data_IF_049806356613
#
_entry.id   IF_049806356613
#
_cell.length_a   1.000
_cell.length_b   1.000
_cell.length_c   1.000
_cell.angle_alpha   90.00
_cell.angle_beta   90.00
_cell.angle_gamma   90.00
#
_symmetry.space_group_name_H-M   'P 1'
#
loop_
_entity.id
_entity.type
_entity.pdbx_description
1 polymer ?
#
# COMPACT_ATOMS: atom_id res chain seq x y z
N UNK A 1 0.62 13.53 18.73
CA UNK A 1 0.25 11.69 18.62
C UNK A 1 -0.24 12.16 17.36
N UNK A 2 -0.15 10.24 17.03
CA UNK A 2 -1.00 9.86 15.57
C UNK A 2 -2.49 9.68 16.14
N UNK A 3 -3.79 10.69 14.79
CA UNK A 3 -4.81 10.23 15.20
C UNK A 3 -5.04 8.91 14.90
N UNK A 4 -6.43 8.06 15.09
CA UNK A 4 -6.41 6.94 14.91
C UNK A 4 -6.81 6.62 13.63
N UNK A 5 -7.34 7.99 12.77
CA UNK A 5 -7.26 7.74 11.51
C UNK A 5 -6.46 7.92 10.49
N UNK A 6 -5.19 7.51 11.28
CA UNK A 6 -3.92 8.44 10.36
C UNK A 6 -3.34 7.09 10.39
N UNK A 7 -4.23 5.70 11.03
CA UNK A 7 -3.34 4.78 11.32
C UNK A 7 -3.40 4.00 10.26
N UNK A 8 -2.74 3.53 9.33
CA UNK A 8 -2.96 2.56 8.34
C UNK A 8 -3.84 0.69 8.62
N UNK A 9 -3.75 0.54 9.66
CA UNK A 9 -4.12 -1.05 10.44
C UNK A 9 -5.58 -1.04 10.77
N UNK A 10 -5.85 -1.89 10.80
CA UNK A 10 -7.13 -2.07 11.53
C UNK A 10 -6.87 -3.34 12.38
N UNK A 11 -8.11 -3.46 13.32
CA UNK A 11 -8.37 -4.65 14.31
C UNK A 11 -7.82 -5.63 13.61
N UNK A 12 -6.75 -6.62 14.23
CA UNK A 12 -6.39 -7.75 13.82
C UNK A 12 -5.23 -7.79 13.09
N UNK A 13 -4.92 -6.69 12.50
CA UNK A 13 -3.51 -7.03 11.80
C UNK A 13 -2.44 -7.42 12.83
N UNK A 14 -1.46 -7.55 12.37
CA UNK A 14 -0.46 -8.13 12.97
C UNK A 14 0.37 -6.83 12.57
N UNK A 15 1.72 -6.44 13.45
CA UNK A 15 2.03 -5.30 13.48
C UNK A 15 3.79 -5.37 14.42
N UNK A 16 4.78 -5.14 13.83
CA UNK A 16 5.92 -4.49 14.31
C UNK A 16 5.89 -3.53 14.73
N UNK A 17 5.89 -3.14 16.27
CA UNK A 17 5.75 -1.48 16.60
C UNK A 17 7.26 -1.04 17.19
N UNK A 18 7.45 0.21 17.11
CA UNK A 18 8.69 0.93 17.92
C UNK A 18 7.81 1.79 19.04
N UNK A 19 8.33 1.32 20.12
CA UNK A 19 7.68 1.74 21.31
C UNK A 19 8.51 2.81 22.59
N UNK A 20 7.99 4.31 22.68
CA UNK A 20 8.73 4.75 23.71
C UNK A 20 8.21 4.15 24.92
N UNK A 21 9.41 4.26 25.89
CA UNK A 21 8.03 4.28 27.10
C UNK A 21 8.76 4.72 27.86
N UNK A 22 7.97 5.55 29.11
CA UNK A 22 8.09 6.40 30.26
C UNK A 22 7.52 6.43 31.11
N UNK A 23 8.06 6.51 32.64
CA UNK A 23 7.39 6.52 33.89
C UNK A 23 7.27 8.00 34.09
N UNK A 24 5.83 8.17 34.79
CA UNK A 24 5.51 9.60 35.11
C UNK A 24 4.99 8.99 36.97
N UNK A 25 5.31 10.20 37.65
CA UNK A 25 4.47 9.76 38.88
C UNK A 25 2.93 10.27 38.98
N UNK A 26 2.55 9.71 39.40
CA UNK A 26 0.65 10.28 40.17
C UNK A 26 0.20 9.95 41.10
N UNK A 27 -0.89 10.42 42.03
CA UNK A 27 -1.02 10.35 43.22
C UNK A 27 -1.62 9.04 43.36
N UNK A 28 -2.01 8.06 42.37
CA UNK A 28 -1.94 6.68 42.48
C UNK A 28 -0.98 5.64 42.76
N UNK A 29 0.70 6.10 42.21
CA UNK A 29 1.88 5.89 42.40
C UNK A 29 2.23 5.97 40.95
N UNK A 30 3.47 5.13 40.56
CA UNK A 30 3.88 5.44 39.48
C UNK A 30 3.09 4.86 38.37
N UNK A 31 3.27 5.12 37.44
CA UNK A 31 3.00 4.66 36.19
C UNK A 31 3.21 5.10 34.97
N UNK A 32 3.06 3.99 33.61
CA UNK A 32 4.13 3.33 32.91
C UNK A 32 3.18 4.23 31.54
N UNK A 33 3.55 5.15 30.75
CA UNK A 33 3.38 5.78 29.24
C UNK A 33 4.07 5.07 28.22
N UNK A 34 3.10 4.47 27.36
CA UNK A 34 4.08 3.91 26.06
C UNK A 34 3.47 5.03 24.91
N UNK A 35 4.56 5.05 23.93
CA UNK A 35 4.06 6.07 22.93
C UNK A 35 4.50 5.29 21.55
N UNK A 36 3.73 4.84 20.71
CA UNK A 36 4.23 4.57 19.07
C UNK A 36 4.77 5.21 18.66
N UNK A 37 5.94 5.45 17.97
CA UNK A 37 6.65 6.10 17.39
C UNK A 37 6.66 5.55 15.74
N UNK A 38 6.76 4.17 15.84
CA UNK A 38 7.02 3.65 14.19
C UNK A 38 5.54 2.48 14.16
N UNK A 39 5.42 1.69 12.75
CA UNK A 39 4.23 0.92 12.78
C UNK A 39 4.69 -0.03 11.77
N UNK A 40 5.17 -1.20 11.53
CA UNK A 40 4.83 -1.80 9.94
C UNK A 40 4.36 -3.05 10.43
N UNK A 41 4.02 -3.65 9.11
CA UNK A 41 3.43 -5.11 9.28
C UNK A 41 4.11 -6.01 9.39
N UNK A 42 4.23 -6.72 10.65
CA UNK A 42 4.56 -7.81 11.34
C UNK A 42 5.84 -9.07 10.25
N UNK A 43 6.62 -9.14 10.85
CA UNK A 43 7.19 -10.02 9.56
C UNK A 43 8.02 -9.95 7.88
N UNK A 44 8.39 -8.78 7.85
CA UNK A 44 8.83 -7.98 6.78
C UNK A 44 9.81 -8.33 6.32
N UNK A 45 10.34 -8.86 5.24
CA UNK A 45 11.47 -9.13 4.71
C UNK A 45 11.77 -7.91 3.93
N UNK A 46 12.80 -8.05 2.99
CA UNK A 46 13.62 -6.94 2.15
C UNK A 46 13.00 -6.93 0.63
N UNK A 47 12.64 -7.91 0.44
CA UNK A 47 11.76 -7.89 -0.60
C UNK A 47 10.67 -6.50 -1.43
N UNK A 48 9.66 -6.19 0.16
CA UNK A 48 9.06 -5.51 -0.03
C UNK A 48 10.01 -3.83 -0.70
N UNK A 49 10.81 -3.53 0.09
CA UNK A 49 11.25 -2.32 -0.13
C UNK A 49 12.15 -2.62 -1.58
N UNK A 50 12.97 -3.86 -2.03
CA UNK A 50 13.53 -4.21 -3.22
C UNK A 50 12.67 -3.75 -4.61
N UNK A 51 11.48 -4.59 -4.53
CA UNK A 51 10.37 -4.69 -5.18
C UNK A 51 9.90 -2.82 -5.68
N UNK A 52 9.28 -2.12 -4.04
CA UNK A 52 9.04 -0.81 -4.12
C UNK A 52 10.17 0.02 -4.86
N UNK A 53 11.20 -0.15 -4.75
CA UNK A 53 12.22 0.69 -5.38
C UNK A 53 12.05 0.73 -6.89
N UNK A 54 11.81 -0.60 -7.47
CA UNK A 54 11.87 -0.76 -9.15
C UNK A 54 10.68 -0.22 -9.26
N UNK A 55 9.18 -0.11 -9.06
CA UNK A 55 7.55 0.48 -8.98
C UNK A 55 8.38 2.42 -9.03
N UNK A 56 9.65 2.90 -7.98
CA UNK A 56 10.06 4.13 -7.90
C UNK A 56 10.47 4.74 -9.38
N UNK A 57 11.82 3.40 -9.83
CA UNK A 57 12.64 3.59 -10.81
C UNK A 57 11.68 3.72 -12.14
N UNK A 58 10.68 2.72 -12.39
CA UNK A 58 9.49 3.41 -13.32
C UNK A 58 8.71 4.19 -13.35
N UNK A 59 8.57 4.76 -12.59
CA UNK A 59 7.74 6.17 -12.41
C UNK A 59 8.49 7.54 -12.31
N UNK A 60 10.58 7.66 -12.31
CA UNK A 60 10.82 8.20 -12.25
C UNK A 60 11.48 8.12 -13.99
N UNK A 61 10.89 7.06 -14.77
CA UNK A 61 11.81 6.38 -16.24
C UNK A 61 12.98 6.15 -16.24
N UNK A 62 13.41 5.43 -15.23
CA UNK A 62 14.72 5.20 -14.82
C UNK A 62 14.58 3.47 -15.68
N UNK A 63 15.75 3.07 -16.75
CA UNK A 63 15.83 1.31 -17.01
C UNK A 63 15.38 0.50 -16.19
N UNK A 64 14.54 -0.36 -16.25
CA UNK A 64 14.29 -1.35 -15.33
C UNK A 64 15.14 -2.62 -16.22
N UNK A 65 16.06 -3.53 -16.03
CA UNK A 65 16.40 -5.04 -16.28
C UNK A 65 15.13 -6.23 -16.87
N UNK A 66 15.07 -6.50 -17.49
CA UNK A 66 14.26 -7.85 -17.90
C UNK A 66 13.91 -8.41 -16.94
N UNK A 67 14.22 -8.42 -15.97
CA UNK A 67 14.06 -9.17 -14.22
C UNK A 67 13.70 -8.47 -13.48
N UNK A 68 13.43 -7.24 -13.63
CA UNK A 68 12.97 -6.64 -12.80
C UNK A 68 11.87 -6.05 -13.27
N UNK A 69 11.29 -6.01 -14.91
CA UNK A 69 9.98 -5.72 -15.33
C UNK A 69 9.05 -6.90 -14.69
N UNK A 70 9.75 -7.88 -14.72
CA UNK A 70 8.70 -9.15 -14.56
C UNK A 70 8.07 -9.13 -13.11
N UNK A 71 9.00 -8.86 -12.60
CA UNK A 71 8.50 -8.62 -10.88
C UNK A 71 7.49 -7.98 -10.60
N UNK A 72 7.36 -6.92 -11.59
CA UNK A 72 6.64 -6.01 -11.25
C UNK A 72 5.46 -5.45 -12.11
N UNK A 73 5.38 -6.60 -13.73
CA UNK A 73 4.63 -6.85 -14.32
C UNK A 73 3.27 -7.38 -14.09
N UNK A 74 2.01 -6.77 -13.08
CA UNK A 74 0.81 -7.62 -12.93
C UNK A 74 0.22 -8.04 -14.22
N UNK A 75 -0.44 -9.76 -13.68
CA UNK A 75 -1.07 -10.57 -14.85
C UNK A 75 -2.47 -9.55 -14.33
N UNK A 76 -3.79 -10.21 -15.09
CA UNK A 76 -4.56 -9.60 -15.29
C UNK A 76 -5.23 -10.15 -13.71
N UNK A 77 -4.98 -11.53 -13.41
CA UNK A 77 -5.43 -11.79 -12.22
C UNK A 77 -4.65 -11.39 -11.12
N UNK A 78 -3.52 -10.58 -11.20
CA UNK A 78 -2.88 -10.17 -9.89
C UNK A 78 -3.63 -8.83 -9.49
N UNK A 79 -4.03 -8.23 -10.51
CA UNK A 79 -5.11 -6.85 -10.60
C UNK A 79 -6.54 -7.25 -10.06
N UNK A 80 -7.23 -8.24 -10.84
CA UNK A 80 -8.34 -8.47 -10.01
C UNK A 80 -8.10 -8.74 -8.43
N UNK A 81 -7.39 -9.94 -8.14
CA UNK A 81 -6.81 -9.69 -6.96
C UNK A 81 -6.74 -8.31 -5.64
N UNK A 82 -6.14 -7.73 -6.21
CA UNK A 82 -6.00 -6.22 -5.51
C UNK A 82 -7.37 -5.10 -5.81
N UNK A 83 -8.02 -5.33 -6.85
CA UNK A 83 -9.66 -4.91 -6.92
C UNK A 83 -10.32 -5.78 -5.24
N UNK A 84 -10.18 -6.86 -5.65
CA UNK A 84 -10.76 -7.64 -4.20
C UNK A 84 -10.47 -7.02 -3.17
N UNK A 85 -9.49 -7.03 -3.17
CA UNK A 85 -9.03 -6.59 -1.61
C UNK A 85 -9.65 -4.90 -1.35
N UNK A 86 -9.55 -4.27 -2.21
CA UNK A 86 -10.07 -3.06 -2.07
C UNK A 86 -11.39 -2.65 -1.97
N UNK A 87 -12.20 -4.24 -2.56
CA UNK A 87 -13.93 -3.85 -2.63
C UNK A 87 -13.79 -4.58 -0.75
N UNK A 88 -12.94 -4.99 0.03
CA UNK A 88 -13.32 -5.63 1.13
C UNK A 88 -13.37 -5.38 2.04
N UNK A 89 -12.32 -3.92 2.10
CA UNK A 89 -12.29 -2.88 3.24
C UNK A 89 -11.27 -1.68 2.33
N UNK A 90 -11.29 -0.87 3.02
CA UNK A 90 -10.91 0.43 2.84
C UNK A 90 -9.52 0.61 2.85
N UNK A 91 -8.78 0.89 2.52
CA UNK A 91 -6.85 1.02 2.65
C UNK A 91 -6.56 2.49 2.30
N UNK A 92 -5.47 2.66 3.27
CA UNK A 92 -4.60 3.95 2.95
C UNK A 92 -3.76 4.12 2.04
N UNK A 93 -4.25 5.51 1.07
CA UNK A 93 -3.47 5.75 -0.28
C UNK A 93 -2.17 6.03 -0.17
N UNK A 94 -1.99 6.45 1.40
CA UNK A 94 -0.29 7.05 1.38
C UNK A 94 0.51 6.06 1.78
N UNK A 95 0.12 4.94 2.44
CA UNK A 95 0.85 3.84 2.80
C UNK A 95 0.36 1.99 2.52
N UNK A 96 1.13 1.99 1.36
CA UNK A 96 0.48 1.19 0.79
C UNK A 96 1.32 -0.69 1.30
N UNK A 97 1.91 -0.44 2.65
CA UNK A 97 2.58 -1.33 3.15
C UNK A 97 2.07 -2.52 3.57
N UNK A 98 0.54 -1.68 4.21
CA UNK A 98 -0.44 -3.09 4.84
C UNK A 98 -0.97 -4.06 3.49
N UNK A 99 -1.44 -3.51 2.77
CA UNK A 99 -1.91 -3.96 0.99
C UNK A 99 -1.06 -4.96 0.84
N UNK A 100 0.15 -4.37 0.33
CA UNK A 100 1.39 -4.98 -0.05
C UNK A 100 1.89 -6.61 0.62
N UNK A 101 1.59 -6.62 2.23
CA UNK A 101 1.85 -7.43 3.47
C UNK A 101 0.61 -8.30 3.34
N UNK A 102 -0.19 -7.95 2.96
CA UNK A 102 -1.99 -9.06 2.75
C UNK A 102 -1.68 -9.98 1.55
N UNK A 103 -0.96 -9.15 0.33
CA UNK A 103 -0.97 -9.96 -0.66
C UNK A 103 0.65 -11.01 -0.74
N UNK A 104 1.00 -10.65 0.51
CA UNK A 104 2.47 -10.71 0.11
C UNK A 104 3.43 -10.33 -0.44
N UNK A 105 4.99 -9.90 0.44
CA UNK A 105 6.02 -9.28 -0.01
C UNK A 105 6.63 -9.43 -1.39
N UNK A 106 6.05 -10.71 -2.01
CA UNK A 106 6.99 -10.41 -2.99
C UNK A 106 6.03 -10.27 -3.94
N UNK A 107 4.82 -9.96 -3.93
CA UNK A 107 4.03 -9.48 -5.03
C UNK A 107 3.55 -7.64 -5.10
N UNK A 108 4.81 -7.04 -4.22
CA UNK A 108 5.03 -5.51 -3.90
C UNK A 108 4.82 -5.14 -5.15
N UNK A 109 5.15 -5.16 -6.01
CA UNK A 109 5.87 -4.44 -7.17
C UNK A 109 4.39 -4.75 -7.60
N UNK A 110 3.80 -5.77 -8.13
CA UNK A 110 2.65 -6.37 -8.75
C UNK A 110 1.23 -5.19 -8.42
N UNK A 111 1.53 -5.57 -6.93
CA UNK A 111 0.44 -4.80 -6.00
C UNK A 111 0.44 -3.50 -6.35
N UNK A 112 1.25 -2.22 -6.37
CA UNK A 112 1.77 -1.72 -6.48
C UNK A 112 1.32 -0.76 -7.74
N UNK A 113 1.54 -0.88 -8.82
CA UNK A 113 1.49 -1.06 -10.34
C UNK A 113 0.04 -1.77 -10.40
N UNK A 114 -0.25 -2.63 -10.14
CA UNK A 114 -2.24 -2.92 -10.10
C UNK A 114 -2.68 -1.67 -9.82
N UNK A 115 -2.65 -1.11 -8.52
CA UNK A 115 -3.21 0.19 -7.58
C UNK A 115 -3.26 1.20 -9.04
N UNK A 116 -1.95 1.35 -9.42
CA UNK A 116 -1.73 2.49 -10.26
C UNK A 116 -2.66 2.00 -11.52
N UNK A 117 -2.32 1.07 -12.10
CA UNK A 117 -3.52 0.59 -13.18
C UNK A 117 -5.05 1.21 -13.12
N UNK A 118 -5.54 0.76 -11.81
CA UNK A 118 -6.79 0.63 -11.44
C UNK A 118 -7.13 2.42 -11.54
N UNK A 119 -6.51 3.25 -11.30
CA UNK A 119 -6.48 4.16 -10.50
C UNK A 119 -6.67 5.42 -11.69
N UNK A 120 -5.50 4.93 -12.66
CA UNK A 120 -5.42 5.34 -14.39
C UNK A 120 -6.52 5.22 -14.97
N UNK A 121 -7.32 4.02 -14.85
CA UNK A 121 -8.09 3.71 -16.10
C UNK A 121 -9.88 3.93 -15.12
N UNK A 122 -9.32 4.82 -13.97
CA UNK A 122 -10.67 5.64 -13.36
C UNK A 122 -11.71 4.71 -12.56
N UNK A 123 -11.22 3.16 -12.29
CA UNK A 123 -11.68 2.01 -11.45
C UNK A 123 -11.58 2.14 -10.13
N UNK A 124 -10.69 3.26 -9.56
CA UNK A 124 -10.62 3.62 -8.28
C UNK A 124 -9.72 5.18 -8.10
N UNK A 125 -10.14 5.96 -6.86
CA UNK A 125 -9.78 6.82 -6.94
C UNK A 125 -9.22 7.65 -5.63
N UNK A 126 -8.55 8.00 -5.44
CA UNK A 126 -7.73 8.85 -3.97
C UNK A 126 -9.25 9.65 -3.38
N UNK A 127 -9.43 9.57 -2.18
CA UNK A 127 -10.24 10.37 -1.51
C UNK A 127 -9.40 10.84 -0.41
N UNK A 128 -10.03 11.99 0.23
CA UNK A 128 -9.82 12.66 1.41
C UNK A 128 -10.54 13.04 2.74
N UNK A 129 -10.44 11.97 3.63
CA UNK A 129 -11.91 11.46 4.48
C UNK A 129 -10.71 11.34 6.62
N UNK A 130 -10.92 13.07 7.04
CA UNK A 130 -10.85 12.84 8.63
C UNK A 130 -9.07 13.11 8.67
N UNK A 131 -8.72 13.77 7.61
CA UNK A 131 -6.84 14.11 7.90
C UNK A 131 -6.08 12.84 7.18
N UNK A 132 -6.84 11.22 6.55
CA UNK A 132 -5.95 10.87 5.80
C UNK A 132 -6.60 10.45 4.52
N UNK A 133 -6.04 9.90 3.24
CA UNK A 133 -6.38 9.47 2.31
C UNK A 133 -6.53 8.38 2.04
N UNK A 134 -7.24 7.77 1.69
CA UNK A 134 -8.17 6.27 1.27
C UNK A 134 -8.06 6.09 -0.21
N UNK A 135 -7.93 5.03 -0.80
CA UNK A 135 -8.46 4.50 -2.01
C UNK A 135 -9.88 4.02 -1.97
N UNK A 136 -10.54 4.21 -3.03
CA UNK A 136 -12.22 4.24 -2.69
C UNK A 136 -12.57 3.73 -4.38
N UNK A 137 -13.58 2.62 -4.54
CA UNK A 137 -14.22 2.34 -6.24
C UNK A 137 -14.53 3.74 -6.66
N UNK A 138 -14.61 3.68 -7.52
CA UNK A 138 -15.15 4.55 -8.68
C UNK A 138 -16.58 3.21 -9.40
N UNK A 139 -17.79 4.27 -9.12
CA UNK A 139 -18.62 3.23 -10.04
C UNK A 139 -18.65 3.76 -11.29
N UNK A 140 -18.26 2.52 -11.91
CA UNK A 140 -17.97 2.04 -13.23
C UNK A 140 -19.03 2.76 -14.46
N UNK A 141 -18.87 4.12 -14.94
CA UNK A 141 -19.59 4.33 -15.84
C UNK A 141 -18.92 3.54 -17.66
N UNK A 142 -19.67 2.72 -17.92
CA UNK A 142 -19.25 1.53 -19.22
C UNK A 142 -17.95 1.15 -18.83
N UNK A 143 -17.93 0.07 -19.96
CA UNK A 143 -16.93 -0.63 -20.28
C UNK A 143 -15.35 -0.14 -19.64
N UNK A 144 -14.39 -0.23 -18.95
CA UNK A 144 -12.86 -0.08 -18.51
C UNK A 144 -12.00 -1.25 -19.11
N UNK A 145 -11.21 -0.57 -19.81
CA UNK A 145 -9.83 -1.37 -20.34
C UNK A 145 -8.67 -1.28 -19.86
N UNK A 146 -8.06 -2.70 -18.67
CA UNK A 146 -6.91 -2.39 -17.80
C UNK A 146 -5.92 -2.29 -18.83
N UNK A 147 -5.55 -2.58 -20.66
CA UNK A 147 -4.66 -2.44 -21.07
C UNK A 147 -4.62 -0.76 -21.44
N UNK A 148 -5.07 -0.07 -21.29
CA UNK A 148 -5.37 1.67 -21.78
C UNK A 148 -4.46 2.30 -20.63
N UNK A 149 -4.25 1.25 -19.40
CA UNK A 149 -3.51 1.82 -18.19
C UNK A 149 -2.12 2.57 -18.94
N UNK A 150 -1.94 3.78 -18.62
CA UNK A 150 -0.23 4.24 -19.23
C UNK A 150 0.90 3.33 -18.63
N UNK A 151 0.96 2.93 -16.96
CA UNK A 151 2.01 2.78 -16.61
C UNK A 151 2.17 0.79 -16.82
N UNK A 152 1.01 0.32 -17.48
CA UNK A 152 0.80 -1.29 -18.27
C UNK A 152 2.01 -0.84 -19.72
N UNK A 153 1.25 0.26 -20.00
CA UNK A 153 1.76 0.35 -21.54
C UNK A 153 3.48 0.86 -21.40
N UNK A 154 3.57 1.77 -20.77
CA UNK A 154 5.37 1.44 -20.20
C UNK A 154 6.08 0.38 -19.67
N UNK A 155 5.58 -0.28 -19.23
CA UNK A 155 6.41 -1.68 -19.18
C UNK A 155 6.13 -2.39 -20.36
N UNK A 156 5.33 -2.50 -21.20
CA UNK A 156 5.30 -3.20 -22.75
C UNK A 156 6.04 -2.11 -23.76
N UNK A 157 6.61 -1.15 -23.73
CA UNK A 157 7.39 -0.49 -24.57
C UNK A 157 8.76 -0.48 -24.25
N UNK A 158 9.21 -0.85 -22.84
CA UNK A 158 10.69 -0.62 -22.09
C UNK A 158 11.42 -1.85 -22.85
#
# INVERSE_FOLDING_TARGET
>A
GMHPEQVPYSTGDVVDAAISLSVYDSPRGAQLSGRILDLHPAGLGTKLAEQAAFVVALRRGTPLTEEQKKLITPERSDIVTVYRELQARRWHAEDLQPLCAKLGEENTGKTLVAVTALEQVGLIATVEKGGAKYLDLVPAQGKKNLADAPVLKCLEGM
#
